data_IF_219552834405
#
_entry.id   IF_219552834405
#
_cell.length_a   1.000
_cell.length_b   1.000
_cell.length_c   1.000
_cell.angle_alpha   90.00
_cell.angle_beta   90.00
_cell.angle_gamma   90.00
#
_symmetry.space_group_name_H-M   'P 1'
#
loop_
_entity.id
_entity.type
_entity.pdbx_description
1 polymer ?
#
# COMPACT_ATOMS: atom_id res chain seq x y z
N UNK A 1 19.61 34.48 -13.56
CA UNK A 1 18.92 33.73 -14.90
C UNK A 1 18.21 32.88 -13.42
N UNK A 2 17.11 32.46 -13.62
CA UNK A 2 15.99 31.69 -12.91
C UNK A 2 16.16 30.31 -13.79
N UNK A 3 17.26 29.16 -13.02
CA UNK A 3 16.28 27.89 -14.15
C UNK A 3 14.97 27.66 -14.35
N UNK A 4 14.92 27.10 -15.52
CA UNK A 4 13.61 26.90 -15.97
C UNK A 4 13.15 25.54 -15.00
N UNK A 5 11.79 26.16 -14.55
CA UNK A 5 11.04 25.00 -13.65
C UNK A 5 11.26 23.57 -14.99
N UNK A 6 11.52 22.24 -13.94
CA UNK A 6 11.36 21.13 -15.08
C UNK A 6 9.71 20.81 -15.19
N UNK A 7 10.30 20.50 -16.35
CA UNK A 7 8.64 20.35 -17.36
C UNK A 7 8.31 19.09 -16.57
N UNK A 8 6.67 19.10 -15.91
CA UNK A 8 6.32 17.96 -15.56
C UNK A 8 6.91 16.27 -16.17
N UNK A 9 6.85 15.42 -16.04
CA UNK A 9 6.86 14.47 -16.82
C UNK A 9 5.37 13.81 -16.42
N UNK A 10 5.60 13.54 -18.23
CA UNK A 10 4.38 12.95 -18.62
C UNK A 10 3.82 11.80 -18.00
N UNK A 11 4.64 11.16 -16.93
CA UNK A 11 4.08 9.84 -16.25
C UNK A 11 3.36 10.45 -15.27
N UNK A 12 3.51 12.03 -15.07
CA UNK A 12 2.76 12.33 -13.55
C UNK A 12 1.35 13.12 -14.02
N UNK A 13 1.22 13.00 -15.44
CA UNK A 13 -0.24 13.89 -16.20
C UNK A 13 -0.96 13.42 -15.30
N UNK A 14 -2.11 14.34 -15.05
CA UNK A 14 -3.20 14.29 -14.18
C UNK A 14 -4.83 14.43 -15.09
N UNK A 15 -5.76 14.22 -14.56
CA UNK A 15 -6.81 14.18 -15.19
C UNK A 15 -7.29 15.94 -14.98
N UNK A 16 -8.22 16.43 -15.62
CA UNK A 16 -8.49 18.00 -15.30
C UNK A 16 -9.90 18.42 -13.92
N UNK A 17 -10.17 16.84 -13.34
CA UNK A 17 -10.24 17.09 -11.85
C UNK A 17 -9.40 16.98 -10.74
N UNK A 18 -8.75 16.40 -11.48
CA UNK A 18 -7.44 15.96 -9.94
C UNK A 18 -6.82 17.51 -9.05
N UNK A 19 -6.98 17.10 -8.00
CA UNK A 19 -6.91 18.41 -6.81
C UNK A 19 -5.94 17.05 -5.62
N UNK A 20 -4.65 17.92 -5.47
CA UNK A 20 -3.94 17.28 -4.26
C UNK A 20 -5.01 17.54 -2.73
N UNK A 21 -5.24 18.61 -2.91
CA UNK A 21 -6.44 18.30 -1.55
C UNK A 21 -7.63 17.21 -1.81
N UNK A 22 -8.02 17.03 -2.83
CA UNK A 22 -9.28 15.91 -2.60
C UNK A 22 -8.44 14.86 -2.20
N UNK A 23 -6.98 14.69 -3.25
CA UNK A 23 -6.73 13.07 -3.28
C UNK A 23 -6.06 12.68 -1.44
N UNK A 24 -5.54 13.85 -0.87
CA UNK A 24 -5.34 13.60 0.57
C UNK A 24 -6.26 13.36 1.42
N UNK A 25 -7.62 14.04 1.16
CA UNK A 25 -8.86 13.54 1.50
C UNK A 25 -9.60 12.36 1.19
N UNK A 26 -9.15 11.87 -0.09
CA UNK A 26 -9.33 10.30 -0.18
C UNK A 26 -8.49 9.37 0.31
N UNK A 27 -7.24 9.89 0.54
CA UNK A 27 -6.30 9.33 1.60
C UNK A 27 -6.87 8.91 2.88
N UNK A 28 -7.31 10.06 3.42
CA UNK A 28 -7.34 9.97 5.01
C UNK A 28 -8.71 9.16 5.42
N UNK A 29 -9.76 9.19 4.19
CA UNK A 29 -11.12 8.42 4.48
C UNK A 29 -10.72 7.27 3.61
N UNK A 30 -9.99 6.75 3.29
CA UNK A 30 -9.63 5.14 3.06
C UNK A 30 -9.09 4.71 4.24
N UNK A 31 -8.06 5.54 4.62
CA UNK A 31 -7.63 5.09 5.98
C UNK A 31 -8.37 5.02 7.66
N UNK A 32 -10.13 5.80 7.44
CA UNK A 32 -10.47 5.38 8.17
C UNK A 32 -11.30 4.21 8.00
N UNK A 33 -11.64 4.02 6.58
CA UNK A 33 -12.28 2.82 5.90
C UNK A 33 -11.33 1.69 5.94
N UNK A 34 -10.19 1.63 6.01
CA UNK A 34 -9.11 0.38 6.40
C UNK A 34 -9.15 0.03 7.93
N UNK A 35 -9.06 0.71 8.81
CA UNK A 35 -9.23 0.89 10.02
C UNK A 35 -10.49 -0.14 10.77
N UNK A 36 -12.09 0.48 10.03
CA UNK A 36 -13.49 0.05 10.33
C UNK A 36 -12.91 -1.37 9.40
N UNK A 37 -12.45 -1.98 8.59
CA UNK A 37 -12.29 -3.27 8.14
C UNK A 37 -11.38 -4.12 8.70
N UNK A 38 -10.19 -3.30 9.51
CA UNK A 38 -9.57 -4.05 10.33
C UNK A 38 -10.08 -4.51 11.50
N UNK A 39 -10.79 -4.00 12.06
CA UNK A 39 -11.42 -3.73 13.43
C UNK A 39 -12.35 -5.32 13.67
N UNK A 40 -13.01 -5.63 12.04
CA UNK A 40 -13.64 -6.82 12.46
C UNK A 40 -12.75 -8.39 11.95
N UNK A 41 -11.75 -7.98 11.91
CA UNK A 41 -11.16 -9.44 11.44
C UNK A 41 -10.84 -10.10 12.25
N UNK A 42 -10.52 -11.11 13.03
CA UNK A 42 -10.54 -12.22 14.21
C UNK A 42 -10.22 -13.31 14.00
N UNK A 43 -9.44 -14.07 15.02
CA UNK A 43 -8.95 -15.35 14.63
C UNK A 43 -10.36 -16.29 14.05
N UNK A 44 -10.20 -17.53 13.77
CA UNK A 44 -11.34 -18.43 12.89
C UNK A 44 -12.06 -17.72 11.65
N UNK A 45 -11.70 -16.27 11.24
CA UNK A 45 -12.20 -16.48 9.78
C UNK A 45 -11.85 -16.88 9.03
N UNK A 46 -12.12 -17.16 7.63
CA UNK A 46 -11.62 -17.19 6.66
C UNK A 46 -11.54 -16.09 5.69
N UNK A 47 -10.44 -15.69 4.65
CA UNK A 47 -10.11 -14.55 3.83
C UNK A 47 -11.27 -14.56 3.51
N UNK A 48 -12.42 -15.04 2.67
CA UNK A 48 -13.51 -14.96 2.36
C UNK A 48 -14.66 -14.26 3.02
N UNK A 49 -14.38 -14.59 3.94
CA UNK A 49 -15.46 -14.42 5.43
C UNK A 49 -15.19 -12.33 5.71
N UNK A 50 -13.99 -12.58 5.77
CA UNK A 50 -13.11 -11.73 6.42
C UNK A 50 -13.50 -10.25 5.11
N UNK A 51 -13.01 -10.55 3.67
CA UNK A 51 -13.46 -9.71 2.99
C UNK A 51 -14.80 -9.43 2.42
N UNK A 52 -15.60 -10.35 2.89
CA UNK A 52 -17.21 -10.11 2.77
C UNK A 52 -17.52 -8.84 3.66
N UNK A 53 -17.46 -9.52 4.95
CA UNK A 53 -17.88 -8.69 5.85
C UNK A 53 -16.84 -7.16 5.60
N UNK A 54 -15.59 -6.83 5.18
CA UNK A 54 -15.21 -5.47 5.18
C UNK A 54 -15.87 -5.17 4.05
N UNK A 55 -16.42 -5.51 2.46
CA UNK A 55 -17.03 -4.90 1.57
C UNK A 55 -18.43 -4.63 1.99
N UNK A 56 -19.27 -5.08 3.27
CA UNK A 56 -20.58 -4.25 3.73
C UNK A 56 -20.29 -3.31 4.37
N UNK A 57 -18.66 -3.03 5.33
CA UNK A 57 -18.30 -2.22 6.16
C UNK A 57 -17.96 -0.82 5.17
N UNK A 58 -17.42 -0.98 4.01
CA UNK A 58 -17.35 0.28 3.03
C UNK A 58 -18.85 0.02 2.19
N UNK A 59 -19.62 -0.45 2.02
CA UNK A 59 -20.94 0.10 1.60
C UNK A 59 -21.15 1.01 2.43
N UNK A 60 -21.51 0.53 3.78
CA UNK A 60 -22.10 1.31 5.05
C UNK A 60 -21.64 2.47 4.96
N UNK A 61 -20.39 2.48 4.57
CA UNK A 61 -19.20 4.25 4.66
C UNK A 61 -19.43 4.67 3.67
N UNK A 62 -20.67 4.10 2.95
CA UNK A 62 -21.02 5.06 1.31
C UNK A 62 -19.78 4.69 0.27
N UNK A 63 -19.15 3.94 0.56
CA UNK A 63 -17.98 3.62 -0.39
C UNK A 63 -19.35 3.14 -1.63
N UNK A 64 -18.67 3.73 -3.44
CA UNK A 64 -19.59 3.00 -4.20
C UNK A 64 -18.46 2.29 -5.25
N UNK A 65 -17.24 2.43 -4.88
CA UNK A 65 -16.87 1.96 -5.74
C UNK A 65 -14.82 1.90 -5.38
N UNK A 66 -14.41 0.91 -5.80
CA UNK A 66 -13.27 0.64 -5.69
C UNK A 66 -12.54 1.08 -7.15
N UNK A 67 -10.81 0.90 -6.90
CA UNK A 67 -10.55 1.19 -8.52
C UNK A 67 -9.86 -0.22 -8.57
N UNK A 68 -9.77 -1.01 -7.54
CA UNK A 68 -8.89 -2.46 -7.36
C UNK A 68 -9.48 -2.73 -6.02
N UNK A 69 -9.85 -4.26 -5.78
CA UNK A 69 -10.39 -4.98 -5.16
C UNK A 69 -9.62 -4.68 -4.08
N UNK A 70 -10.63 -4.81 -2.58
CA UNK A 70 -10.21 -5.26 -1.57
C UNK A 70 -9.69 -6.71 -1.16
N UNK A 71 -8.29 -6.55 -1.06
CA UNK A 71 -7.70 -7.84 -0.63
C UNK A 71 -7.38 -8.11 1.13
N UNK A 72 -7.72 -9.36 1.23
CA UNK A 72 -7.30 -9.22 2.91
C UNK A 72 -6.52 -10.78 3.31
N UNK A 73 -5.05 -10.78 2.80
CA UNK A 73 -4.37 -11.87 3.29
C UNK A 73 -4.14 -12.49 4.54
N UNK A 74 -3.67 -14.13 4.92
CA UNK A 74 -3.68 -14.23 6.06
C UNK A 74 -2.11 -15.34 5.69
N UNK A 75 -1.88 -15.19 6.92
CA UNK A 75 -0.58 -16.57 7.20
C UNK A 75 0.13 -16.30 5.59
N UNK A 76 0.15 -17.51 5.33
CA UNK A 76 1.71 -17.57 4.15
C UNK A 76 1.06 -16.87 2.55
N UNK A 77 -0.30 -16.25 2.75
CA UNK A 77 -0.97 -15.03 1.59
C UNK A 77 -0.49 -14.01 1.94
N UNK A 78 0.16 -13.93 2.65
CA UNK A 78 0.74 -12.44 2.99
C UNK A 78 2.11 -12.72 1.95
N UNK A 79 2.36 -13.35 1.43
CA UNK A 79 3.71 -13.60 0.42
C UNK A 79 3.21 -13.32 -1.18
N UNK A 80 1.88 -12.91 -1.27
CA UNK A 80 1.46 -12.88 -2.43
C UNK A 80 1.07 -11.45 -2.81
N UNK A 81 1.19 -11.23 -3.75
CA UNK A 81 1.02 -9.84 -4.52
C UNK A 81 0.04 -9.29 -5.26
N UNK A 82 -0.73 -8.61 -5.71
CA UNK A 82 -1.51 -7.87 -6.18
C UNK A 82 -2.59 -8.79 -7.74
N UNK A 83 -1.82 -9.69 -8.23
CA UNK A 83 -2.09 -10.10 -8.95
C UNK A 83 -2.44 -11.87 -8.76
N UNK A 84 -1.56 -12.37 -7.59
CA UNK A 84 -1.87 -13.96 -7.44
C UNK A 84 -3.71 -14.11 -6.81
N UNK A 85 -3.62 -14.97 -7.10
CA UNK A 85 -4.95 -15.58 -6.53
C UNK A 85 -5.31 -16.42 -5.36
N UNK A 86 -5.88 -16.72 -4.17
CA UNK A 86 -6.30 -16.97 -3.20
C UNK A 86 -7.51 -18.28 -3.47
N UNK A 87 -7.70 -19.30 -3.03
CA UNK A 87 -9.17 -20.11 -2.77
C UNK A 87 -9.97 -18.99 -1.66
N UNK A 88 -9.01 -17.99 -1.06
CA UNK A 88 -9.93 -17.44 -0.03
C UNK A 88 -10.44 -18.44 1.38
N UNK A 89 -9.80 -19.29 1.65
CA UNK A 89 -10.14 -20.20 2.32
C UNK A 89 -9.57 -20.40 3.77
N UNK A 90 -8.39 -20.47 3.40
CA UNK A 90 -7.11 -19.45 4.52
C UNK A 90 -7.93 -19.15 5.70
N UNK A 91 -7.85 -19.79 6.68
CA UNK A 91 -8.40 -19.48 7.86
C UNK A 91 -7.20 -18.15 9.03
N UNK A 92 -7.59 -17.41 9.30
CA UNK A 92 -6.38 -16.47 10.66
C UNK A 92 -6.46 -17.32 11.52
N UNK A 93 -5.04 -17.15 12.23
CA UNK A 93 -4.78 -18.23 13.07
C UNK A 93 -4.91 -17.20 14.28
N UNK A 94 -4.87 -17.82 15.97
CA UNK A 94 -4.62 -17.25 17.02
C UNK A 94 -3.73 -16.50 16.90
N UNK A 95 -2.07 -17.23 16.19
CA UNK A 95 -0.86 -16.62 16.64
C UNK A 95 -0.27 -16.44 14.89
N UNK A 96 -1.35 -15.38 14.10
CA UNK A 96 -0.55 -15.18 12.87
C UNK A 96 -0.73 -13.78 12.68
N UNK A 97 -0.13 -13.37 11.02
CA UNK A 97 0.37 -12.18 10.71
C UNK A 97 -1.09 -12.45 9.40
N UNK A 98 -1.61 -10.66 9.00
CA UNK A 98 -2.70 -10.70 7.96
C UNK A 98 -2.17 -8.96 7.57
N UNK A 99 -2.69 -8.81 6.20
CA UNK A 99 -2.82 -7.36 6.36
C UNK A 99 -4.07 -7.41 5.23
N UNK A 100 -4.19 -6.09 5.02
CA UNK A 100 -5.41 -5.21 4.46
C UNK A 100 -4.79 -4.63 2.98
N UNK A 101 -5.37 -4.67 1.79
CA UNK A 101 -5.13 -3.89 0.92
C UNK A 101 -6.04 -3.23 0.00
N UNK A 102 -6.04 -2.24 -0.06
CA UNK A 102 -7.34 -1.17 -0.93
C UNK A 102 -7.75 -0.16 -1.26
N UNK A 103 -8.14 0.21 -2.29
CA UNK A 103 -8.36 1.16 -3.26
C UNK A 103 -9.12 1.46 -3.98
N UNK A 104 -9.80 2.30 -2.43
CA UNK A 104 -11.44 3.06 -2.86
C UNK A 104 -11.48 4.27 -3.11
N UNK A 105 -12.29 4.75 -3.95
CA UNK A 105 -12.51 5.81 -4.82
C UNK A 105 -13.63 6.80 -3.48
N UNK A 106 -12.89 7.75 -3.37
CA UNK A 106 -13.44 9.24 -2.57
C UNK A 106 -13.47 10.43 -3.05
N UNK A 107 -14.68 10.89 -3.52
CA UNK A 107 -14.51 12.21 -4.13
C UNK A 107 -14.44 12.57 -5.61
N UNK A 108 -14.19 11.31 -6.22
CA UNK A 108 -13.59 10.98 -7.47
C UNK A 108 -12.01 10.72 -7.54
N UNK A 109 -11.29 11.08 -6.47
CA UNK A 109 -9.84 10.47 -6.38
C UNK A 109 -9.76 9.36 -5.71
N UNK A 110 -8.60 8.24 -6.83
CA UNK A 110 -8.26 7.37 -5.89
C UNK A 110 -7.28 7.10 -4.53
N UNK A 111 -8.07 7.15 -3.38
CA UNK A 111 -7.67 6.73 -2.34
C UNK A 111 -6.30 5.12 -2.51
N UNK A 112 -5.33 4.76 -1.75
CA UNK A 112 -4.72 3.41 -1.79
C UNK A 112 -3.96 3.46 -0.73
N UNK A 113 -4.63 2.30 0.54
CA UNK A 113 -4.09 2.25 1.16
C UNK A 113 -3.49 0.95 1.90
N UNK A 114 -2.98 0.45 2.22
CA UNK A 114 -2.60 -1.03 2.72
C UNK A 114 -1.36 -1.12 4.46
N UNK A 115 -2.37 -1.90 5.11
CA UNK A 115 -1.10 -2.24 6.22
C UNK A 115 -1.31 -3.75 6.94
N UNK A 116 -0.12 -4.05 7.95
CA UNK A 116 -0.59 -5.40 8.55
C UNK A 116 -0.84 -5.29 9.73
N UNK A 117 -1.17 -6.56 9.90
CA UNK A 117 -1.50 -6.27 11.53
C UNK A 117 -1.09 -7.82 12.26
N UNK A 118 -1.06 -8.79 13.38
CA UNK A 118 -0.51 -9.41 13.84
C UNK A 118 -1.40 -9.68 15.06
N UNK A 119 -2.11 -11.34 14.83
CA UNK A 119 -2.51 -11.64 15.92
C UNK A 119 -2.03 -12.64 17.03
N UNK A 120 -1.96 -12.50 18.38
CA UNK A 120 -1.29 -13.46 19.19
C UNK A 120 -0.25 -12.67 19.57
N UNK A 121 1.24 -13.52 20.08
CA UNK A 121 2.40 -13.20 20.99
C UNK A 121 3.64 -13.59 19.96
N UNK A 122 3.41 -13.95 18.80
CA UNK A 122 4.70 -14.46 18.08
C UNK A 122 5.56 -13.00 17.59
N UNK A 123 6.63 -13.26 18.18
CA UNK A 123 7.42 -12.06 18.32
C UNK A 123 7.98 -12.03 17.15
N UNK A 124 8.41 -12.91 15.62
CA UNK A 124 8.84 -12.59 14.88
C UNK A 124 7.68 -12.14 13.73
N UNK A 125 6.05 -12.52 13.88
CA UNK A 125 4.90 -11.73 13.37
C UNK A 125 4.78 -10.38 13.64
N UNK A 126 4.90 -10.14 15.02
CA UNK A 126 4.83 -9.07 15.54
C UNK A 126 6.35 -8.11 15.56
N UNK A 127 7.29 -8.63 15.13
CA UNK A 127 7.69 -7.99 14.67
C UNK A 127 7.88 -7.66 12.69
N UNK A 128 7.56 -8.48 12.36
CA UNK A 128 7.22 -8.24 10.67
C UNK A 128 6.31 -7.36 10.56
N UNK A 129 5.14 -7.13 11.44
CA UNK A 129 4.07 -6.08 11.30
C UNK A 129 4.40 -4.76 11.37
N UNK A 130 4.88 -4.68 12.63
CA UNK A 130 6.16 -3.12 13.21
C UNK A 130 7.10 -2.45 12.34
N UNK A 131 7.81 -3.46 11.54
CA UNK A 131 8.74 -3.20 10.94
C UNK A 131 8.46 -3.04 9.45
N UNK A 132 7.60 -3.26 9.08
CA UNK A 132 7.33 -3.08 7.06
C UNK A 132 6.76 -1.65 7.77
N UNK A 133 5.80 -0.86 8.45
CA UNK A 133 5.67 0.33 8.45
C UNK A 133 7.24 0.96 9.05
N UNK A 134 7.43 0.44 9.68
CA UNK A 134 9.12 1.66 9.86
C UNK A 134 9.66 1.61 8.64
N UNK A 135 9.79 0.38 8.11
CA UNK A 135 10.64 0.65 6.67
C UNK A 135 9.69 1.84 5.87
N UNK A 136 8.88 1.72 5.38
CA UNK A 136 8.22 2.76 4.69
C UNK A 136 8.36 4.39 5.75
N UNK A 137 8.52 4.61 6.61
CA UNK A 137 8.50 5.60 7.35
C UNK A 137 10.06 6.16 7.39
N UNK A 138 10.90 5.37 7.02
CA UNK A 138 11.73 5.56 6.98
C UNK A 138 12.38 5.66 5.49
N UNK A 139 11.74 5.40 4.09
CA UNK A 139 11.65 5.59 2.79
C UNK A 139 10.78 6.86 2.49
N UNK A 140 9.69 6.95 3.33
CA UNK A 140 9.37 8.44 3.23
C UNK A 140 10.01 9.58 3.59
N UNK A 141 10.55 9.36 4.98
CA UNK A 141 11.35 10.48 4.75
C UNK A 141 12.92 10.85 4.19
N UNK A 142 13.22 9.86 3.29
CA UNK A 142 14.56 10.18 2.07
C UNK A 142 13.37 11.27 1.34
N UNK A 143 12.41 10.94 1.10
CA UNK A 143 11.89 11.38 -0.25
C UNK A 143 11.21 12.89 0.10
N UNK A 144 11.00 12.88 1.82
CA UNK A 144 11.07 14.20 2.19
C UNK A 144 12.05 15.29 2.00
N UNK A 145 13.18 14.76 2.20
CA UNK A 145 14.61 15.02 2.21
C UNK A 145 14.68 15.88 0.74
N UNK A 146 13.34 15.37 0.04
CA UNK A 146 13.64 15.87 -1.69
C UNK A 146 14.99 15.52 -2.66
N UNK A 147 14.95 15.21 -3.97
CA UNK A 147 15.70 15.36 -4.95
C UNK A 147 16.00 13.85 -5.06
N UNK A 148 15.42 12.76 -4.76
CA UNK A 148 15.68 11.55 -4.65
C UNK A 148 14.95 10.72 -5.23
N UNK A 149 15.33 9.84 -6.35
CA UNK A 149 14.63 9.23 -7.48
C UNK A 149 13.55 8.12 -6.98
N UNK A 150 12.85 7.57 -7.83
CA UNK A 150 12.25 6.34 -7.66
C UNK A 150 12.74 4.95 -7.39
N UNK A 151 14.08 5.43 -8.19
CA UNK A 151 14.96 3.88 -8.25
C UNK A 151 15.75 4.48 -7.06
N UNK A 152 16.22 5.19 -6.57
CA UNK A 152 17.01 5.33 -5.71
C UNK A 152 16.11 4.89 -3.78
N UNK A 153 14.88 5.34 -3.93
CA UNK A 153 14.29 5.18 -3.11
C UNK A 153 13.97 3.54 -2.86
N UNK A 154 13.61 2.82 -3.65
CA UNK A 154 13.55 1.38 -3.65
C UNK A 154 14.95 0.61 -3.78
N UNK A 155 16.31 1.27 -3.63
CA UNK A 155 17.93 0.94 -3.42
C UNK A 155 17.51 1.14 -2.13
N UNK A 156 17.42 2.51 -1.70
CA UNK A 156 17.51 1.90 0.37
C UNK A 156 16.79 1.54 0.71
N UNK A 157 15.19 1.15 0.29
CA UNK A 157 14.57 0.23 1.06
C UNK A 157 14.58 -1.47 0.67
N UNK A 158 15.53 -1.49 0.25
CA UNK A 158 16.05 -2.96 -0.14
C UNK A 158 17.17 -2.94 0.87
N UNK A 159 18.69 -2.01 0.90
CA UNK A 159 19.23 -1.92 2.14
C UNK A 159 18.33 -2.07 3.57
N UNK A 160 17.58 -0.89 3.62
CA UNK A 160 17.13 -0.58 4.76
C UNK A 160 16.12 -1.86 5.52
N UNK A 161 15.40 -3.02 4.55
CA UNK A 161 14.45 -4.00 4.95
C UNK A 161 16.13 -5.40 5.32
N UNK A 162 17.14 -5.00 4.47
CA UNK A 162 17.92 -6.36 5.17
C UNK A 162 18.77 -5.67 6.12
N UNK A 163 18.63 -4.42 6.74
CA UNK A 163 18.94 -4.03 7.89
C UNK A 163 18.37 -4.32 9.23
N UNK A 164 16.87 -4.25 9.10
CA UNK A 164 16.28 -4.56 9.96
C UNK A 164 16.35 -6.30 9.54
N UNK A 165 16.63 -7.34 9.00
CA UNK A 165 16.54 -8.57 8.58
C UNK A 165 15.61 -9.22 8.16
N UNK A 166 14.77 -8.46 7.15
CA UNK A 166 13.80 -8.90 6.61
C UNK A 166 14.40 -8.68 4.79
N UNK A 167 14.05 -9.07 3.66
CA UNK A 167 14.07 -9.55 2.53
C UNK A 167 12.69 -8.62 1.55
N UNK A 168 13.15 -7.93 1.05
CA UNK A 168 12.11 -6.70 0.22
C UNK A 168 11.38 -7.70 -0.97
N UNK A 169 10.65 -7.69 -1.36
CA UNK A 169 10.03 -7.73 -2.57
C UNK A 169 9.90 -6.28 -3.82
N UNK A 170 10.94 -6.63 -4.41
CA UNK A 170 10.80 -6.02 -5.69
C UNK A 170 9.85 -6.16 -6.76
N UNK A 171 9.07 -7.06 -6.78
CA UNK A 171 7.54 -6.90 -7.77
C UNK A 171 6.99 -6.15 -7.47
N UNK A 172 6.97 -5.67 -6.43
CA UNK A 172 5.89 -4.41 -6.15
C UNK A 172 6.93 -3.09 -5.74
N UNK A 173 6.62 -2.11 -5.94
CA UNK A 173 7.57 -1.02 -6.12
C UNK A 173 6.69 0.05 -6.14
N UNK A 174 5.45 0.67 -5.80
CA UNK A 174 5.13 1.79 -6.02
C UNK A 174 4.16 2.03 -7.36
N UNK A 175 3.26 2.66 -7.18
CA UNK A 175 2.51 3.22 -8.61
C UNK A 175 2.06 4.19 -8.46
N UNK A 176 1.17 5.02 -9.92
CA UNK A 176 0.73 6.42 -9.84
C UNK A 176 -1.28 5.98 -9.50
N UNK A 177 -1.21 7.44 -8.78
CA UNK A 177 -2.62 7.70 -8.30
C UNK A 177 -3.53 8.79 -8.89
N UNK A 178 -4.79 9.02 -9.45
CA UNK A 178 -4.84 10.41 -9.29
C UNK A 178 -6.40 10.82 -9.17
N UNK A 179 -7.07 11.21 -10.09
CA UNK A 179 -8.14 11.75 -10.02
C UNK A 179 -9.03 10.46 -11.04
N UNK A 180 -10.05 9.80 -10.60
CA UNK A 180 -10.52 8.27 -11.54
C UNK A 180 -11.56 9.07 -12.50
N UNK A 181 -11.09 7.72 -13.47
CA UNK A 181 -9.94 6.98 -13.16
C UNK A 181 -8.61 7.49 -14.02
N UNK A 182 -7.57 6.83 -13.16
CA UNK A 182 -6.13 7.41 -14.21
C UNK A 182 -5.48 7.11 -14.69
N UNK A 183 -6.43 5.45 -15.39
CA UNK A 183 -6.20 5.03 -16.46
C UNK A 183 -5.52 5.69 -18.00
N UNK A 184 -5.66 7.06 -18.00
CA UNK A 184 -5.18 8.11 -18.83
C UNK A 184 -3.66 8.20 -19.20
N UNK A 185 -3.42 8.11 -17.95
CA UNK A 185 -2.00 8.32 -17.29
C UNK A 185 -0.65 7.09 -17.88
N UNK A 186 -0.01 6.66 -18.40
CA UNK A 186 1.00 5.90 -18.72
C UNK A 186 1.56 5.64 -16.93
N UNK A 187 1.25 4.48 -16.86
CA UNK A 187 1.92 3.97 -15.57
C UNK A 187 3.12 3.43 -15.11
N UNK A 188 3.50 2.46 -14.33
CA UNK A 188 4.89 2.26 -14.37
C UNK A 188 5.10 1.93 -12.99
N UNK A 189 5.88 1.53 -12.64
CA UNK A 189 6.02 1.32 -11.00
C UNK A 189 6.83 2.34 -10.64
N UNK A 190 6.55 2.87 -9.69
CA UNK A 190 7.63 3.87 -8.59
C UNK A 190 9.17 3.74 -8.76
N UNK A 191 9.27 2.15 -8.38
CA UNK A 191 11.02 2.03 -8.37
C UNK A 191 11.46 2.34 -9.89
N UNK A 192 10.31 2.84 -11.17
CA UNK A 192 11.10 2.68 -12.48
C UNK A 192 10.89 4.31 -12.71
N UNK A 193 10.87 5.08 -11.44
CA UNK A 193 10.75 6.44 -11.58
C UNK A 193 11.86 7.42 -11.75
N UNK A 194 12.41 7.78 -12.75
CA UNK A 194 14.02 8.49 -12.81
C UNK A 194 14.25 9.68 -12.29
N UNK A 195 12.65 10.55 -11.81
CA UNK A 195 13.15 12.09 -11.14
C UNK A 195 12.58 11.59 -10.02
N UNK A 196 12.57 12.86 -8.84
CA UNK A 196 11.93 12.54 -7.57
C UNK A 196 10.33 12.87 -7.67
N UNK A 197 9.28 11.64 -7.02
CA UNK A 197 7.98 11.66 -7.23
C UNK A 197 7.58 13.40 -6.67
N UNK A 198 6.57 13.73 -7.61
CA UNK A 198 5.63 14.58 -6.85
C UNK A 198 4.53 14.07 -5.40
N UNK A 199 4.34 15.07 -4.68
CA UNK A 199 3.65 14.90 -3.76
C UNK A 199 1.97 14.42 -4.28
N UNK A 200 1.66 13.23 -3.99
CA UNK A 200 0.25 13.39 -4.43
C UNK A 200 -0.23 12.66 -5.10
N UNK A 201 0.87 12.12 -6.03
CA UNK A 201 0.90 11.19 -7.27
C UNK A 201 0.96 9.92 -7.68
N UNK A 202 1.97 9.58 -6.33
CA UNK A 202 2.12 7.99 -6.44
C UNK A 202 2.05 7.31 -4.87
N UNK A 203 1.94 6.43 -4.74
CA UNK A 203 1.72 4.86 -3.73
C UNK A 203 3.30 4.84 -3.36
N UNK A 204 3.52 4.95 -2.50
CA UNK A 204 5.09 4.11 -1.67
C UNK A 204 4.63 2.66 -0.99
N UNK A 205 4.99 1.55 -1.95
CA UNK A 205 4.43 0.23 -1.83
C UNK A 205 6.21 -0.42 -0.95
N UNK A 206 5.44 -0.89 -0.02
CA UNK A 206 6.67 -2.03 0.64
C UNK A 206 6.26 -3.38 1.43
N UNK A 207 6.52 -4.04 0.36
CA UNK A 207 6.32 -5.96 0.65
C UNK A 207 7.55 -6.38 1.30
N UNK A 208 7.97 -7.05 2.36
CA UNK A 208 8.93 -7.89 2.91
C UNK A 208 8.37 -8.91 3.17
N UNK A 209 9.27 -9.83 3.45
CA UNK A 209 9.19 -11.19 3.79
C UNK A 209 10.30 -11.76 4.90
N UNK A 210 9.71 -12.96 5.96
CA UNK A 210 10.77 -13.59 6.67
C UNK A 210 11.45 -14.44 5.67
N UNK A 211 12.89 -14.39 5.56
CA UNK A 211 14.26 -15.18 5.06
C UNK A 211 13.93 -16.51 4.69
N UNK A 212 13.41 -17.04 5.86
CA UNK A 212 13.06 -18.58 5.98
C UNK A 212 11.47 -19.58 6.24
N UNK A 213 10.98 -18.60 7.14
CA UNK A 213 9.17 -18.62 7.36
C UNK A 213 8.18 -18.16 6.41
N UNK A 214 7.15 -18.84 5.97
CA UNK A 214 6.38 -18.46 4.46
C UNK A 214 5.23 -17.06 5.50
N UNK A 215 5.98 -16.14 5.81
CA UNK A 215 5.08 -15.15 6.26
C UNK A 215 5.87 -13.99 5.62
N UNK A 216 5.12 -12.64 5.25
CA UNK A 216 5.39 -11.53 4.77
C UNK A 216 4.52 -10.27 5.65
N UNK A 217 4.99 -9.19 5.14
CA UNK A 217 4.12 -7.87 5.71
C UNK A 217 3.97 -7.04 4.62
N UNK A 218 2.97 -6.09 4.24
CA UNK A 218 2.45 -5.11 3.69
C UNK A 218 2.54 -3.90 4.19
N UNK A 219 2.74 -2.82 3.54
CA UNK A 219 2.60 -1.24 3.95
C UNK A 219 2.26 -0.57 2.61
N UNK A 220 1.41 0.18 2.75
CA UNK A 220 1.17 1.05 1.57
C UNK A 220 0.67 2.81 1.81
N UNK A 221 0.98 3.82 1.17
CA UNK A 221 0.59 5.19 1.52
C UNK A 221 1.12 6.09 0.49
N UNK A 222 -0.08 6.90 0.13
CA UNK A 222 -0.09 8.00 -0.43
C UNK A 222 1.57 8.85 -0.09
N UNK A 223 2.62 9.08 -1.01
CA UNK A 223 3.69 10.26 -1.03
C UNK A 223 2.91 11.60 -0.80
N UNK A 224 2.78 12.36 0.25
CA UNK A 224 2.13 13.71 -0.03
C UNK A 224 2.74 14.35 1.52
#
# INVERSE_FOLDING_TARGET
MTEPRPQPSPREAVGPAYSIEAIRKAQAKSWEALHAVAAIVKPGMTEAQATAQGQAILAEMGLVRNWHPLLIRFGQNTLKIFSDRTPGDTVLGEDDIWFIDMGPVFEGHEGDVGATFATGTDPAKQACARDVKLLFDRIKAIWDGGKVSGYDLYDAAQAEAAALGWVLNLDIQGHRVGDYPHSVHQGGKLGGFGQAPSPGLWILEMQIRHPTEPFGAFYEDLLA
#
